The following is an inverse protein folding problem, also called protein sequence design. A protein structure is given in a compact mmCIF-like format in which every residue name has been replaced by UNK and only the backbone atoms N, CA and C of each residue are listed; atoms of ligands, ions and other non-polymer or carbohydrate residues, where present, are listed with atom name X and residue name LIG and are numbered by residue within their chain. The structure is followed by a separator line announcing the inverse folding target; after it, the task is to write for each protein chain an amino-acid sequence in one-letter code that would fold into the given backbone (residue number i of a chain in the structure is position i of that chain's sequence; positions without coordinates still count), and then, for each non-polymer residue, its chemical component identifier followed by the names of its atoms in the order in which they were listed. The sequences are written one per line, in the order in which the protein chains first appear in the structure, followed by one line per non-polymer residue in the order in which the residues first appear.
data_IF_832009166383
#
_entry.id   IF_832009166383
#
_cell.length_a   1.000
_cell.length_b   1.000
_cell.length_c   1.000
_cell.angle_alpha   90.00
_cell.angle_beta   90.00
_cell.angle_gamma   90.00
#
_symmetry.space_group_name_H-M   'P 1'
#
loop_
_entity.id
_entity.type
_entity.pdbx_description
1 polymer ?
#
# COMPACT_ATOMS: atom_id res chain seq x y z
N UNK A 1 15.28 -5.08 -8.03
CA UNK A 1 14.53 -5.45 -7.98
C UNK A 1 13.22 -4.72 -7.31
N UNK A 2 12.07 -4.22 -8.18
CA UNK A 2 11.14 -3.15 -7.29
C UNK A 2 10.11 -4.07 -6.06
N UNK A 3 9.62 -2.96 -5.53
CA UNK A 3 8.74 -3.79 -4.61
C UNK A 3 7.47 -3.11 -4.81
N UNK A 4 6.43 -4.04 -5.09
CA UNK A 4 4.50 -3.65 -5.30
C UNK A 4 4.35 -3.40 -3.68
N UNK A 5 3.02 -2.79 -3.17
CA UNK A 5 2.47 -2.00 -2.24
C UNK A 5 1.21 -1.83 -2.58
N UNK A 6 -0.03 -2.39 -1.73
CA UNK A 6 -0.94 -2.16 -1.68
C UNK A 6 -1.25 -0.85 -0.64
N UNK A 7 -1.42 0.37 -0.79
CA UNK A 7 -2.10 1.49 0.10
C UNK A 7 -3.25 1.68 0.29
N UNK A 8 -3.61 1.47 1.19
CA UNK A 8 -5.08 2.31 1.78
C UNK A 8 -5.03 3.43 2.29
N UNK A 9 -6.10 4.57 2.24
CA UNK A 9 -6.09 5.36 2.52
C UNK A 9 -7.18 5.80 3.47
N UNK A 10 -7.34 6.64 4.81
CA UNK A 10 -8.77 7.15 5.04
C UNK A 10 -8.50 8.58 5.45
N UNK A 11 -9.14 9.50 4.93
CA UNK A 11 -8.84 10.92 5.52
C UNK A 11 -10.28 11.47 6.10
N UNK A 12 -9.53 12.95 6.60
CA UNK A 12 -10.25 12.96 7.37
C UNK A 12 -11.88 13.85 6.94
N UNK A 13 -12.88 14.09 7.88
CA UNK A 13 -14.00 14.69 7.88
C UNK A 13 -14.10 15.69 6.78
N UNK A 14 -13.16 16.76 6.88
CA UNK A 14 -12.69 18.22 6.58
C UNK A 14 -11.79 18.37 5.33
N UNK A 15 -11.22 17.19 5.18
CA UNK A 15 -10.50 16.59 4.16
C UNK A 15 -11.80 16.67 2.79
N UNK A 16 -12.69 15.79 3.37
CA UNK A 16 -13.98 15.15 1.95
C UNK A 16 -14.76 16.46 1.69
N UNK A 17 -15.19 17.12 3.08
CA UNK A 17 -15.73 18.27 2.62
C UNK A 17 -15.51 19.38 1.22
N UNK A 18 -13.92 19.30 1.56
CA UNK A 18 -13.18 20.08 0.69
C UNK A 18 -13.09 19.30 -1.02
N UNK A 19 -12.92 17.88 -0.87
CA UNK A 19 -13.05 17.12 -1.86
C UNK A 19 -14.53 17.19 -2.51
N UNK A 20 -15.60 17.79 -1.96
CA UNK A 20 -16.76 18.07 -2.58
C UNK A 20 -16.88 19.29 -2.92
N UNK A 21 -16.31 20.30 -2.12
CA UNK A 21 -16.17 21.55 -2.82
C UNK A 21 -15.55 21.55 -3.87
N UNK A 22 -14.54 21.34 -4.17
CA UNK A 22 -13.86 21.06 -5.19
C UNK A 22 -13.08 19.53 -5.64
N UNK A 23 -13.76 18.94 -6.83
CA UNK A 23 -12.98 17.32 -7.03
C UNK A 23 -12.01 17.57 -7.57
N UNK A 24 -11.15 16.38 -7.17
CA UNK A 24 -10.03 16.68 -8.51
C UNK A 24 -9.40 14.58 -8.37
N UNK A 25 -8.73 14.63 -9.19
CA UNK A 25 -7.91 13.63 -9.17
C UNK A 25 -7.28 13.06 -8.59
N UNK A 26 -7.76 12.06 -8.19
CA UNK A 26 -6.46 11.59 -7.03
C UNK A 26 -5.97 10.79 -7.36
N UNK A 27 -5.80 10.21 -8.41
CA UNK A 27 -5.31 8.88 -8.95
C UNK A 27 -4.25 9.85 -9.60
N UNK A 28 -4.29 10.90 -10.00
CA UNK A 28 -3.27 11.57 -10.92
C UNK A 28 -2.60 12.23 -9.53
N UNK A 29 -2.95 12.71 -8.05
CA UNK A 29 -2.45 13.10 -7.41
C UNK A 29 -1.10 12.11 -6.86
N UNK A 30 -1.61 10.90 -6.81
CA UNK A 30 -0.73 9.75 -6.53
C UNK A 30 -0.09 9.15 -7.56
N UNK A 31 0.10 9.30 -8.46
CA UNK A 31 0.73 9.19 -9.69
C UNK A 31 1.99 9.81 -9.54
N UNK A 32 1.68 11.42 -9.76
CA UNK A 32 3.07 12.36 -9.35
C UNK A 32 4.09 11.78 -8.50
N UNK A 33 3.30 11.88 -6.68
CA UNK A 33 4.17 11.61 -5.83
C UNK A 33 4.67 10.48 -6.11
N UNK A 34 4.55 9.14 -6.35
CA UNK A 34 4.81 7.87 -6.51
C UNK A 34 5.94 7.48 -8.09
N UNK A 35 5.41 9.08 -8.97
CA UNK A 35 7.03 9.05 -9.77
C UNK A 35 8.26 9.59 -9.59
N UNK A 36 7.93 10.55 -8.59
CA UNK A 36 8.48 11.68 -7.93
C UNK A 36 10.07 11.15 -7.32
N UNK A 37 9.33 9.40 -6.32
CA UNK A 37 10.37 8.85 -5.75
C UNK A 37 10.66 7.31 -6.61
N UNK A 38 10.84 7.65 -7.93
CA UNK A 38 11.47 6.41 -8.60
C UNK A 38 10.12 5.46 -9.26
N UNK A 39 9.16 5.27 -8.45
CA UNK A 39 7.88 3.98 -8.71
C UNK A 39 7.23 4.38 -9.73
N UNK A 40 6.13 3.32 -9.92
CA UNK A 40 5.07 3.68 -10.77
C UNK A 40 3.67 2.97 -10.15
N UNK A 41 2.45 4.00 -10.37
CA UNK A 41 1.22 3.94 -10.03
C UNK A 41 0.75 2.47 -10.86
N UNK A 42 0.46 1.70 -10.33
CA UNK A 42 -0.45 0.59 -11.51
C UNK A 42 -2.00 0.73 -11.21
N UNK A 43 -2.59 0.99 -9.83
CA UNK A 43 -4.26 1.11 -9.89
C UNK A 43 -4.16 1.95 -9.05
N UNK A 44 -5.73 2.09 -9.26
CA UNK A 44 -6.03 3.52 -8.42
C UNK A 44 -7.52 3.45 -8.11
N UNK A 45 -7.92 3.35 -7.27
CA UNK A 45 -9.61 2.98 -6.69
C UNK A 45 -9.97 3.90 -5.88
N UNK A 46 -11.19 3.86 -5.45
CA UNK A 46 -12.32 4.55 -5.17
C UNK A 46 -12.67 3.95 -4.04
N UNK A 47 -12.85 3.58 -2.56
CA UNK A 47 -13.10 2.08 -1.56
C UNK A 47 -14.17 2.99 -0.63
N UNK A 48 -15.21 2.29 -0.50
CA UNK A 48 -16.32 2.71 0.49
C UNK A 48 -16.09 1.52 2.07
N UNK A 49 -15.89 2.01 3.42
CA UNK A 49 -15.85 1.30 4.46
C UNK A 49 -14.88 1.48 5.15
N UNK A 50 -13.94 0.80 5.76
CA UNK A 50 -12.88 1.50 6.38
C UNK A 50 -12.17 2.56 6.36
N UNK A 51 -11.75 2.59 4.89
CA UNK A 51 -10.91 2.98 3.77
C UNK A 51 -11.59 4.02 2.89
N UNK A 52 -11.04 5.04 2.33
CA UNK A 52 -12.05 5.58 1.42
C UNK A 52 -10.80 5.74 -0.36
N UNK A 53 -9.57 5.61 -0.06
CA UNK A 53 -9.02 5.32 -1.64
C UNK A 53 -8.18 3.39 -1.35
N UNK A 54 -7.98 3.13 -2.35
CA UNK A 54 -6.53 1.91 -2.77
C UNK A 54 -5.88 2.37 -3.49
N UNK A 55 -4.45 2.41 -3.53
CA UNK A 55 -3.56 2.14 -4.12
C UNK A 55 -2.68 1.10 -4.62
N UNK A 56 -2.21 0.92 -5.45
CA UNK A 56 -1.23 -0.35 -6.03
C UNK A 56 -0.31 0.08 -7.16
N UNK A 57 1.11 0.63 -6.48
CA UNK A 57 1.89 0.58 -6.85
C UNK A 57 3.30 -0.25 -6.51
N UNK A 58 4.61 0.36 -7.39
CA UNK A 58 5.52 -0.25 -7.68
C UNK A 58 6.53 0.68 -7.40
N UNK A 59 7.69 0.51 -6.65
CA UNK A 59 8.60 1.34 -5.77
C UNK A 59 10.34 0.84 -6.00
N UNK A 60 11.17 1.73 -5.84
CA UNK A 60 12.76 0.94 -5.80
C UNK A 60 12.97 0.08 -4.90
N UNK A 61 12.97 0.37 -3.56
CA UNK A 61 12.70 -0.76 -3.00
C UNK A 61 12.17 -0.30 -1.34
N UNK A 62 12.51 -0.54 0.10
CA UNK A 62 10.97 -0.70 0.94
C UNK A 62 11.48 0.87 1.65
N UNK A 63 12.83 0.99 2.01
CA UNK A 63 13.54 2.46 2.16
C UNK A 63 12.18 3.66 1.31
N UNK A 64 12.13 3.36 -0.19
CA UNK A 64 11.36 4.25 -0.88
C UNK A 64 9.63 4.21 -0.39
N UNK A 65 9.29 3.00 -0.20
CA UNK A 65 7.91 2.86 0.34
C UNK A 65 8.00 3.89 1.81
N UNK A 66 8.96 3.24 2.69
CA UNK A 66 8.75 4.34 3.82
C UNK A 66 8.82 5.62 3.60
N UNK A 67 9.81 6.28 2.93
CA UNK A 67 9.58 7.67 2.92
C UNK A 67 8.54 8.24 2.56
N UNK A 68 7.77 7.63 1.38
CA UNK A 68 6.47 7.87 0.68
C UNK A 68 5.55 7.99 1.99
N UNK A 69 5.42 7.36 3.15
CA UNK A 69 4.42 6.91 4.38
C UNK A 69 4.93 8.22 5.24
N UNK A 70 5.88 8.60 5.59
CA UNK A 70 6.06 9.45 6.48
C UNK A 70 5.87 10.88 5.29
N UNK A 71 6.14 11.35 4.40
CA UNK A 71 5.85 12.44 3.97
C UNK A 71 4.33 12.50 3.41
N UNK A 72 3.23 11.26 3.09
CA UNK A 72 2.09 11.54 3.53
C UNK A 72 1.08 11.47 4.53
N UNK A 73 2.03 11.41 5.49
CA UNK A 73 1.45 11.60 7.38
C UNK A 73 1.95 12.97 7.53
N UNK A 74 3.32 13.92 7.30
CA UNK A 74 3.67 14.68 7.67
C UNK A 74 3.11 15.87 6.92
N UNK A 75 2.68 15.26 5.50
CA UNK A 75 1.75 16.68 4.82
C UNK A 75 -0.03 16.40 5.11
N UNK A 76 -0.12 15.86 6.09
CA UNK A 76 -1.69 15.35 6.58
C UNK A 76 -2.67 15.16 5.28
N UNK A 77 -1.80 14.68 4.53
CA UNK A 77 -2.89 14.22 3.42
C UNK A 77 -3.78 12.86 3.32
N UNK A 78 -3.46 12.34 5.04
CA UNK A 78 -4.73 11.44 5.38
C UNK A 78 -4.84 11.42 6.89
N UNK A 79 -5.80 10.52 7.74
CA UNK A 79 -6.25 10.25 8.73
C UNK A 79 -5.16 9.46 9.33
N UNK A 80 -5.40 7.85 8.43
CA UNK A 80 -5.18 6.94 8.43
C UNK A 80 -4.51 6.23 7.05
N UNK A 81 -3.46 5.34 7.21
CA UNK A 81 -2.87 4.45 5.87
C UNK A 81 -2.50 3.52 6.24
N UNK A 82 -2.48 2.47 5.31
CA UNK A 82 -2.20 1.09 5.77
C UNK A 82 -1.10 0.75 4.44
N UNK A 83 -0.42 0.18 4.67
CA UNK A 83 0.27 -0.11 3.83
C UNK A 83 0.52 -1.95 4.12
N UNK A 84 0.52 -2.43 2.67
CA UNK A 84 0.67 -4.26 2.14
C UNK A 84 1.92 -4.34 1.34
N UNK A 85 3.32 -4.55 2.04
CA UNK A 85 3.44 -5.13 0.82
C UNK A 85 3.14 -6.71 -0.15
N UNK A 86 2.95 -6.45 -1.41
CA UNK A 86 2.51 -7.51 -2.12
C UNK A 86 3.66 -8.21 -2.59
N UNK A 87 3.78 -9.47 -2.68
CA UNK A 87 4.62 -10.60 -3.30
C UNK A 87 3.58 -11.40 -4.63
N UNK A 88 4.17 -12.01 -5.77
CA UNK A 88 3.85 -12.72 -6.83
C UNK A 88 3.02 -13.86 -5.88
N UNK A 89 1.98 -14.40 -7.12
CA UNK A 89 1.60 -15.91 -6.58
C UNK A 89 2.30 -16.19 -7.05
N UNK A 90 3.21 -16.59 -7.85
CA UNK A 90 4.27 -17.71 -7.93
C UNK A 90 5.30 -17.56 -6.87
N UNK A 91 5.96 -16.57 -5.99
CA UNK A 91 6.43 -16.34 -4.63
C UNK A 91 5.43 -17.16 -3.86
N UNK A 92 4.15 -16.70 -3.78
CA UNK A 92 3.09 -17.76 -2.54
C UNK A 92 3.04 -19.55 -2.70
N UNK A 93 3.08 -19.65 -4.23
CA UNK A 93 3.20 -21.09 -4.06
C UNK A 93 4.74 -21.68 -3.55
N UNK A 94 6.01 -20.78 -3.81
CA UNK A 94 7.14 -21.48 -3.41
C UNK A 94 7.16 -20.98 -2.07
N UNK A 95 6.45 -19.84 -1.38
CA UNK A 95 6.51 -19.90 -0.12
C UNK A 95 5.90 -21.27 0.27
N UNK A 96 4.17 -21.76 0.00
CA UNK A 96 3.65 -22.85 0.02
C UNK A 96 4.27 -24.20 0.66
N UNK A 97 5.49 -24.09 -0.57
CA UNK A 97 6.51 -25.59 -1.13
C UNK A 97 7.45 -25.68 0.05
N UNK A 98 8.10 -24.30 0.57
CA UNK A 98 8.69 -24.40 1.69
C UNK A 98 8.49 -24.39 2.57
N UNK A 99 7.39 -24.22 3.19
CA UNK A 99 6.29 -24.39 4.38
C UNK A 99 6.14 -25.45 4.55
N UNK A 100 5.39 -26.41 3.72
CA UNK A 100 5.22 -27.58 3.41
C UNK A 100 6.70 -29.21 3.91
N UNK A 101 8.08 -28.71 2.94
CA UNK A 101 9.30 -28.99 3.55
C UNK A 101 9.61 -28.97 5.25
N UNK A 102 9.24 -27.71 5.45
CA UNK A 102 9.62 -27.63 7.36
C UNK A 102 8.35 -27.36 8.14
N UNK A 103 7.47 -28.18 7.41
CA UNK A 103 6.34 -28.84 8.49
C UNK A 103 6.37 -29.39 9.85
N UNK A 104 7.52 -30.38 9.49
CA UNK A 104 7.95 -31.81 10.49
C UNK A 104 8.89 -31.04 11.66
N UNK A 105 9.48 -29.38 11.18
CA UNK A 105 10.59 -29.08 11.80
C UNK A 105 9.93 -28.20 12.88
N UNK A 106 8.60 -27.62 12.93
CA UNK A 106 7.70 -26.94 13.09
C UNK A 106 7.06 -28.06 14.12
N UNK A 107 7.25 -27.94 14.93
CA UNK A 107 6.12 -29.34 16.20
C UNK A 107 5.51 -27.96 16.81
N UNK A 108 4.34 -27.92 17.22
CA UNK A 108 3.62 -26.92 17.91
C UNK A 108 4.35 -27.35 18.98
N UNK A 109 4.68 -26.22 19.61
CA UNK A 109 5.09 -26.09 21.19
C UNK A 109 3.40 -26.34 21.92
N UNK A 110 3.74 -27.86 22.27
CA UNK A 110 2.61 -28.45 23.09
C UNK A 110 1.30 -28.10 22.37
N UNK A 111 0.88 -29.70 22.56
CA UNK A 111 0.16 -30.45 22.97
C UNK A 111 0.40 -31.94 24.04
#
# INVERSE_FOLDING_TARGET
MTVTVAMLIKYENDKKAAMIQTPSDRAEASRNAVAAMGGKLLYAYGTFGEYDMMFVYEMPDMASVAANMMLADASGMSKYHKIIPLFSNDDFLAAQAKAGRMKDSYAVAGE
#
